data_IF_110269847809
#
_entry.id   IF_110269847809
#
_cell.length_a   1.000
_cell.length_b   1.000
_cell.length_c   1.000
_cell.angle_alpha   90.00
_cell.angle_beta   90.00
_cell.angle_gamma   90.00
#
_symmetry.space_group_name_H-M   'P 1'
#
loop_
_entity.id
_entity.type
_entity.pdbx_description
1 polymer ?
#
# COMPACT_ATOMS: atom_id res chain seq x y z
N UNK A 1 -9.00 19.61 18.08
CA UNK A 1 -10.06 18.55 17.37
C UNK A 1 -8.96 18.05 16.77
N UNK A 2 -8.97 16.44 16.73
CA UNK A 2 -7.49 16.07 17.09
C UNK A 2 -6.27 16.50 15.69
N UNK A 3 -5.42 16.91 16.31
CA UNK A 3 -3.93 16.67 15.71
C UNK A 3 -3.24 15.10 16.47
N UNK A 4 -2.77 14.04 14.66
CA UNK A 4 -2.13 13.30 14.68
C UNK A 4 -1.30 12.98 13.58
N UNK A 5 -0.42 13.25 13.64
CA UNK A 5 0.82 12.21 12.92
C UNK A 5 1.25 12.41 11.29
N UNK A 6 1.60 13.55 11.15
CA UNK A 6 3.25 13.13 11.00
C UNK A 6 3.13 12.90 9.12
N UNK A 7 3.24 13.39 8.14
CA UNK A 7 3.77 13.57 6.89
C UNK A 7 4.88 13.63 7.23
N UNK A 8 5.95 13.43 7.30
CA UNK A 8 7.83 13.39 7.76
C UNK A 8 7.61 13.34 6.13
N UNK A 9 6.95 14.12 4.93
CA UNK A 9 7.93 14.13 3.66
C UNK A 9 9.03 15.18 3.88
N UNK A 10 10.12 15.39 3.58
CA UNK A 10 11.41 15.52 3.61
C UNK A 10 11.37 15.85 2.05
N UNK A 11 11.68 17.32 1.81
CA UNK A 11 11.89 17.65 0.76
C UNK A 11 13.65 17.98 0.47
N UNK A 12 13.51 16.33 -1.10
CA UNK A 12 14.48 16.84 -1.89
C UNK A 12 15.74 15.71 -1.95
N UNK A 13 15.03 14.76 -2.69
CA UNK A 13 16.62 13.72 -3.31
C UNK A 13 15.41 12.55 -4.65
N UNK A 14 16.14 13.40 -5.83
CA UNK A 14 16.36 12.85 -6.75
C UNK A 14 16.38 11.22 -6.72
N UNK A 15 15.96 10.18 -6.76
CA UNK A 15 16.08 9.20 -7.12
C UNK A 15 15.78 8.43 -8.08
N UNK A 16 15.96 7.83 -9.03
CA UNK A 16 16.07 7.55 -10.55
C UNK A 16 15.20 6.50 -10.50
N UNK A 17 14.34 5.94 -12.04
CA UNK A 17 13.11 4.96 -12.40
C UNK A 17 14.37 3.57 -11.63
N UNK A 18 13.80 2.84 -10.89
CA UNK A 18 13.49 1.64 -10.60
C UNK A 18 12.93 1.10 -11.04
N UNK A 19 12.72 0.41 -11.98
CA UNK A 19 12.02 -0.51 -12.79
C UNK A 19 11.30 -1.15 -11.39
N UNK A 20 10.35 -1.17 -11.71
CA UNK A 20 9.21 -2.07 -10.92
C UNK A 20 9.32 -3.35 -10.64
N UNK A 21 10.02 -4.04 -10.44
CA UNK A 21 9.90 -5.72 -10.60
C UNK A 21 8.75 -5.47 -9.66
N UNK A 22 7.72 -6.68 -9.77
CA UNK A 22 6.68 -6.72 -8.97
C UNK A 22 7.39 -7.31 -7.53
N UNK A 23 7.72 -7.14 -6.79
CA UNK A 23 8.48 -7.43 -5.48
C UNK A 23 7.42 -8.17 -4.91
N UNK A 24 7.97 -9.66 -5.00
CA UNK A 24 7.57 -10.63 -4.21
C UNK A 24 6.85 -10.19 -3.33
N UNK A 25 5.47 -10.16 -2.63
CA UNK A 25 4.80 -10.09 -1.65
C UNK A 25 5.52 -10.52 -0.49
N UNK A 26 5.95 -11.89 -0.49
CA UNK A 26 6.93 -12.69 0.14
C UNK A 26 7.99 -12.46 0.93
N UNK A 27 8.56 -11.62 0.31
CA UNK A 27 10.21 -11.11 0.75
C UNK A 27 9.85 -9.97 1.17
N UNK A 28 9.05 -9.45 1.27
CA UNK A 28 8.83 -7.60 1.62
C UNK A 28 9.05 -7.47 3.27
N UNK A 29 9.82 -6.68 3.35
CA UNK A 29 9.66 -6.58 5.24
C UNK A 29 8.60 -5.74 5.62
N UNK A 30 7.95 -5.66 6.89
CA UNK A 30 6.86 -5.37 8.01
C UNK A 30 6.55 -3.97 7.52
N UNK A 31 7.89 -3.23 7.11
CA UNK A 31 7.68 -1.96 6.87
C UNK A 31 7.40 -1.59 5.69
N UNK A 32 7.92 -2.38 4.76
CA UNK A 32 7.79 -2.00 3.79
C UNK A 32 6.03 -3.10 2.77
N UNK A 33 5.60 -4.04 3.53
CA UNK A 33 4.31 -4.25 3.51
C UNK A 33 2.77 -3.36 3.91
N UNK A 34 3.59 -2.45 5.36
CA UNK A 34 2.32 -1.43 5.78
C UNK A 34 2.19 -0.81 4.29
N UNK A 35 3.63 -0.04 4.05
CA UNK A 35 3.78 0.96 2.82
C UNK A 35 2.53 0.49 2.09
N UNK A 36 2.74 -0.85 1.41
CA UNK A 36 1.93 -1.46 0.62
C UNK A 36 0.27 -1.50 0.94
N UNK A 37 0.22 -1.92 1.71
CA UNK A 37 -1.51 -2.01 2.85
C UNK A 37 -1.67 -0.74 2.22
N UNK A 38 -1.44 0.28 2.59
CA UNK A 38 -1.70 1.76 2.86
C UNK A 38 -2.00 2.41 1.46
N UNK A 39 -0.75 1.65 0.59
CA UNK A 39 -1.06 2.38 -0.87
C UNK A 39 -2.61 1.57 -1.54
N UNK A 40 -2.84 0.60 -1.41
CA UNK A 40 -3.86 -0.40 -2.05
C UNK A 40 -5.14 0.06 -1.36
N UNK A 41 -4.97 0.34 0.01
CA UNK A 41 -6.15 1.09 0.84
C UNK A 41 -6.50 2.05 -0.22
N UNK A 42 -6.05 3.11 -0.31
CA UNK A 42 -6.02 4.32 -0.83
C UNK A 42 -6.40 4.15 -2.23
N UNK A 43 -5.85 2.56 -3.22
CA UNK A 43 -6.27 2.90 -4.42
C UNK A 43 -8.18 2.21 -4.78
N UNK A 44 -7.94 1.67 -3.80
CA UNK A 44 -9.27 0.69 -3.40
C UNK A 44 -10.56 1.87 -2.76
N UNK A 45 -10.09 2.23 -2.12
CA UNK A 45 -11.07 3.51 -1.93
C UNK A 45 -11.53 4.44 -3.11
N UNK A 46 -10.56 5.00 -3.77
CA UNK A 46 -10.86 5.82 -4.97
C UNK A 46 -11.09 5.30 -5.74
N UNK A 47 -11.11 3.16 -6.11
CA UNK A 47 -12.05 3.06 -6.93
C UNK A 47 -13.15 2.80 -6.51
N UNK A 48 -13.47 2.56 -5.60
CA UNK A 48 -14.85 2.36 -4.93
C UNK A 48 -15.66 4.18 -4.87
N UNK A 49 -14.92 4.94 -4.69
CA UNK A 49 -15.85 6.72 -5.06
C UNK A 49 -16.22 6.81 -6.90
N UNK A 50 -15.09 6.39 -7.15
CA UNK A 50 -15.59 5.89 -8.83
C UNK A 50 -16.50 4.94 -9.10
N UNK A 51 -17.44 4.15 -8.29
CA UNK A 51 -18.13 3.27 -8.58
C UNK A 51 -17.56 2.04 -9.26
N UNK A 52 -15.93 1.77 -9.39
CA UNK A 52 -15.11 0.90 -9.56
C UNK A 52 -15.31 -0.52 -8.97
N UNK A 53 -16.57 -1.42 -8.53
CA UNK A 53 -16.39 -2.04 -7.67
C UNK A 53 -15.91 -3.28 -8.32
N UNK A 54 -15.70 -3.79 -9.16
CA UNK A 54 -15.02 -4.79 -9.41
C UNK A 54 -13.41 -4.56 -9.29
N UNK A 55 -12.85 -3.44 -9.90
CA UNK A 55 -11.41 -2.92 -9.34
C UNK A 55 -11.62 -2.74 -7.92
N UNK A 56 -12.73 -2.31 -7.18
CA UNK A 56 -12.45 -2.14 -5.55
C UNK A 56 -12.48 -3.73 -5.00
N UNK A 57 -13.03 -4.67 -5.40
CA UNK A 57 -12.90 -6.32 -5.31
C UNK A 57 -11.74 -6.81 -5.08
N UNK A 58 -11.41 -6.55 -6.67
CA UNK A 58 -9.69 -7.13 -6.68
C UNK A 58 -8.40 -6.38 -5.54
N UNK A 59 -8.69 -5.17 -5.40
CA UNK A 59 -7.80 -4.67 -4.72
C UNK A 59 -8.22 -4.90 -3.10
N UNK A 60 -9.20 -5.03 -2.61
CA UNK A 60 -10.03 -5.66 -1.29
C UNK A 60 -8.90 -7.08 -1.46
N UNK A 61 -8.97 -8.08 -2.31
CA UNK A 61 -8.16 -9.31 -2.54
C UNK A 61 -6.66 -9.36 -2.08
N UNK A 62 -6.23 -8.23 -2.80
CA UNK A 62 -5.24 -8.13 -2.93
C UNK A 62 -4.65 -7.08 -1.73
N UNK A 63 -5.39 -6.57 -1.17
CA UNK A 63 -4.81 -6.01 0.50
C UNK A 63 -4.92 -6.95 1.32
N UNK A 64 -6.03 -8.29 1.51
CA UNK A 64 -6.44 -8.87 2.45
C UNK A 64 -4.55 -10.11 2.42
N UNK A 65 -4.20 -10.42 1.18
CA UNK A 65 -3.32 -10.93 0.29
C UNK A 65 -1.53 -10.47 1.49
N UNK A 66 -1.35 -9.28 1.33
CA UNK A 66 -0.45 -8.31 2.25
C UNK A 66 -0.93 -8.52 3.56
N UNK A 67 -2.11 -8.07 4.45
CA UNK A 67 -2.12 -8.28 5.78
C UNK A 67 -1.82 -9.85 6.12
N UNK A 68 -2.15 -10.60 5.51
CA UNK A 68 -1.66 -12.33 6.00
C UNK A 68 -0.19 -12.62 5.96
N UNK A 69 0.32 -11.90 4.86
CA UNK A 69 1.77 -11.95 4.98
C UNK A 69 2.62 -11.08 5.77
N UNK A 70 1.61 -9.66 6.44
CA UNK A 70 2.55 -8.85 7.32
C UNK A 70 2.22 -9.76 8.49
N UNK A 71 1.21 -11.03 9.10
CA UNK A 71 0.83 -11.41 9.58
C UNK A 71 1.60 -12.90 9.64
N UNK A 72 2.00 -13.41 8.96
CA UNK A 72 3.49 -14.55 8.91
C UNK A 72 4.51 -13.96 8.89
N UNK A 73 5.11 -12.71 8.87
CA UNK A 73 5.86 -11.99 8.50
C UNK A 73 6.48 -11.13 10.27
N UNK A 74 5.53 -11.47 11.37
CA UNK A 74 5.30 -10.42 12.55
C UNK A 74 5.52 -11.69 13.21
#
# INVERSE_FOLDING_TARGET
MADILEGAVTPGKKIGAKAKKAKDISKLTVGELNQRIHKVEDEMFAAAKDLQFELAAKLRDDLQMVKEQLIKNS
#
